data_IF_058223077190
#
_entry.id   IF_058223077190
#
_cell.length_a   1.000
_cell.length_b   1.000
_cell.length_c   1.000
_cell.angle_alpha   90.00
_cell.angle_beta   90.00
_cell.angle_gamma   90.00
#
_symmetry.space_group_name_H-M   'P 1'
#
loop_
_entity.id
_entity.type
_entity.pdbx_description
1 polymer ?
#
# COMPACT_ATOMS: atom_id res chain seq x y z
N UNK A 1 9.21 10.13 -15.31
CA UNK A 1 9.35 8.58 -15.48
C UNK A 1 10.87 8.91 -14.63
N UNK A 2 10.87 7.27 -13.83
CA UNK A 2 12.10 7.14 -13.08
C UNK A 2 13.16 7.20 -14.15
N UNK A 3 14.17 7.74 -12.84
CA UNK A 3 15.56 8.15 -13.62
C UNK A 3 15.91 7.02 -14.56
N UNK A 4 16.41 6.76 -15.94
CA UNK A 4 17.49 5.56 -16.25
C UNK A 4 18.20 4.91 -16.08
N UNK A 5 19.35 5.89 -14.96
CA UNK A 5 20.31 5.47 -14.39
C UNK A 5 20.44 4.32 -13.63
N UNK A 6 18.70 4.54 -12.27
CA UNK A 6 18.93 3.75 -11.38
C UNK A 6 18.11 2.57 -11.84
N UNK A 7 17.72 2.74 -13.12
CA UNK A 7 17.58 1.49 -13.83
C UNK A 7 18.64 0.51 -13.96
N UNK A 8 19.63 1.23 -14.48
CA UNK A 8 20.79 0.55 -15.15
C UNK A 8 21.29 -0.15 -14.23
N UNK A 9 21.20 0.30 -12.67
CA UNK A 9 22.44 -0.61 -12.09
C UNK A 9 21.25 -1.79 -11.38
N UNK A 10 20.13 -1.96 -11.57
CA UNK A 10 19.89 -3.26 -10.89
C UNK A 10 19.81 -4.40 -11.81
N UNK A 11 20.13 -5.88 -11.02
CA UNK A 11 20.38 -6.95 -11.80
C UNK A 11 19.59 -7.51 -12.76
N UNK A 12 20.33 -7.71 -13.73
CA UNK A 12 19.16 -7.90 -15.02
C UNK A 12 17.65 -8.91 -14.80
N UNK A 13 17.92 -10.02 -13.43
CA UNK A 13 16.66 -11.01 -13.24
C UNK A 13 15.68 -9.69 -12.68
N UNK A 14 15.84 -9.00 -11.97
CA UNK A 14 15.28 -7.87 -11.43
C UNK A 14 14.27 -7.58 -12.22
N UNK A 15 15.00 -7.10 -13.54
CA UNK A 15 14.33 -6.12 -14.63
C UNK A 15 13.27 -7.06 -15.56
N UNK A 16 13.91 -8.41 -15.45
CA UNK A 16 12.37 -9.23 -16.47
C UNK A 16 11.43 -9.65 -15.59
N UNK A 17 11.78 -9.95 -14.05
CA UNK A 17 10.90 -9.78 -13.05
C UNK A 17 10.01 -9.05 -13.00
N UNK A 18 9.77 -7.89 -13.45
CA UNK A 18 9.29 -6.61 -13.04
C UNK A 18 8.61 -6.34 -14.62
N UNK A 19 9.24 -6.87 -15.76
CA UNK A 19 8.29 -7.02 -16.91
C UNK A 19 7.35 -8.39 -16.74
N UNK A 20 7.85 -8.97 -16.50
CA UNK A 20 6.97 -10.35 -15.94
C UNK A 20 5.48 -9.93 -15.29
N UNK A 21 5.83 -9.49 -14.14
CA UNK A 21 4.61 -8.60 -13.54
C UNK A 21 3.73 -7.79 -14.23
N UNK A 22 4.62 -7.09 -15.28
CA UNK A 22 3.58 -6.26 -15.74
C UNK A 22 2.75 -6.93 -16.93
N UNK A 23 2.86 -8.16 -17.16
CA UNK A 23 2.13 -9.42 -18.13
C UNK A 23 0.99 -9.95 -17.29
N UNK A 24 1.58 -9.87 -16.48
CA UNK A 24 0.61 -11.22 -14.81
C UNK A 24 -0.46 -10.20 -14.62
N UNK A 25 -0.61 -8.73 -14.51
CA UNK A 25 -2.06 -7.98 -14.92
C UNK A 25 -2.80 -7.79 -15.91
N UNK A 26 -4.33 -7.97 -15.19
CA UNK A 26 -5.26 -8.21 -16.57
C UNK A 26 -5.47 -6.73 -16.34
N UNK A 27 -5.85 -6.19 -17.94
CA UNK A 27 -5.93 -4.97 -18.14
C UNK A 27 -7.44 -4.28 -16.80
N UNK A 28 -7.00 -3.32 -15.68
CA UNK A 28 -8.18 -3.07 -15.20
C UNK A 28 -9.53 -3.14 -15.66
N UNK A 29 -10.65 -2.62 -14.94
CA UNK A 29 -11.95 -2.89 -15.34
C UNK A 29 -12.14 -1.40 -16.56
N UNK A 30 -12.24 -0.87 -17.49
CA UNK A 30 -12.42 0.11 -18.72
C UNK A 30 -13.57 0.30 -18.22
N UNK A 31 -14.84 0.18 -17.73
CA UNK A 31 -15.90 1.07 -16.86
C UNK A 31 -15.79 2.32 -16.22
N UNK A 32 -14.36 1.82 -15.58
CA UNK A 32 -14.07 2.65 -14.29
C UNK A 32 -13.24 3.90 -15.35
N UNK A 33 -13.81 5.41 -14.59
CA UNK A 33 -13.42 6.40 -15.40
C UNK A 33 -12.08 6.85 -14.36
N UNK A 34 -11.37 7.37 -15.38
CA UNK A 34 -10.33 7.72 -14.67
C UNK A 34 -9.38 9.02 -15.34
N UNK A 35 -8.87 9.91 -14.01
CA UNK A 35 -8.18 11.28 -14.44
C UNK A 35 -7.03 11.27 -13.79
N UNK A 36 -5.82 11.83 -14.86
CA UNK A 36 -4.18 12.07 -14.18
C UNK A 36 -4.17 13.45 -13.85
N UNK A 37 -3.57 13.31 -12.56
CA UNK A 37 -3.88 15.25 -11.74
C UNK A 37 -2.24 15.18 -11.22
N UNK A 38 -2.08 16.75 -10.83
CA UNK A 38 -1.14 16.72 -10.19
C UNK A 38 -1.30 17.48 -8.69
N UNK A 39 -1.52 16.87 -7.87
CA UNK A 39 -1.25 16.49 -6.45
C UNK A 39 -0.43 18.07 -5.83
N UNK A 40 -0.60 19.29 -5.58
CA UNK A 40 0.46 20.38 -4.92
C UNK A 40 0.95 19.25 -4.03
N UNK A 41 2.73 19.17 -3.66
CA UNK A 41 3.28 19.09 -2.50
C UNK A 41 4.35 19.35 -2.25
N UNK A 42 4.90 19.27 -1.06
CA UNK A 42 5.64 20.02 0.22
C UNK A 42 7.14 19.87 -0.79
N UNK A 43 7.79 19.21 -1.66
CA UNK A 43 8.46 18.47 -2.70
C UNK A 43 8.26 18.77 -3.67
N UNK A 44 7.11 18.87 -4.56
CA UNK A 44 6.82 19.62 -5.47
C UNK A 44 5.29 18.78 -6.42
N UNK A 45 5.53 18.84 -7.64
CA UNK A 45 4.18 18.36 -7.75
C UNK A 45 4.02 16.69 -7.86
N UNK A 46 2.70 16.18 -7.01
CA UNK A 46 2.97 14.67 -7.20
C UNK A 46 2.18 14.16 -8.20
N UNK A 47 2.68 13.16 -9.06
CA UNK A 47 1.26 12.81 -9.81
C UNK A 47 0.56 11.78 -9.33
N UNK A 48 -0.64 12.04 -9.68
CA UNK A 48 -1.60 11.29 -8.81
C UNK A 48 -3.14 10.63 -10.29
N UNK A 49 -3.37 9.37 -9.78
CA UNK A 49 -4.79 9.28 -10.62
C UNK A 49 -6.10 8.93 -9.72
N UNK A 50 -7.02 9.81 -10.28
CA UNK A 50 -8.21 9.91 -9.26
C UNK A 50 -8.91 8.59 -10.13
N UNK A 51 -9.47 7.31 -9.69
CA UNK A 51 -10.42 6.25 -10.07
C UNK A 51 -11.77 6.45 -9.46
N UNK A 52 -12.93 6.67 -10.47
CA UNK A 52 -14.22 6.20 -9.73
C UNK A 52 -15.01 5.59 -11.38
N UNK A 53 -16.36 5.08 -10.12
CA UNK A 53 -17.41 4.86 -11.49
C UNK A 53 -18.06 5.68 -12.39
N UNK A 54 -18.70 5.16 -13.13
CA UNK A 54 -19.43 6.26 -14.08
C UNK A 54 -20.35 7.14 -13.84
N UNK A 55 -21.17 5.99 -12.63
CA UNK A 55 -22.90 6.36 -11.61
C UNK A 55 -22.25 6.79 -10.33
N UNK A 56 -20.84 7.19 -10.40
CA UNK A 56 -20.74 7.72 -8.82
C UNK A 56 -21.53 8.61 -8.55
N UNK A 57 -22.00 8.74 -6.93
CA UNK A 57 -22.80 9.79 -6.73
C UNK A 57 -22.06 10.92 -5.24
N UNK A 58 -21.92 12.08 -5.35
CA UNK A 58 -21.83 12.83 -4.65
C UNK A 58 -21.59 12.44 -2.82
N UNK A 59 -20.57 12.68 -2.53
CA UNK A 59 -20.08 12.07 -0.72
C UNK A 59 -20.30 10.11 -1.16
N UNK A 60 -19.54 10.13 -2.13
CA UNK A 60 -19.07 8.59 -1.86
C UNK A 60 -17.82 8.85 -0.99
N UNK A 61 -17.53 7.20 -0.51
CA UNK A 61 -16.44 7.43 0.45
C UNK A 61 -14.97 6.80 -0.54
N UNK A 62 -13.83 7.52 -0.06
CA UNK A 62 -12.77 7.06 -0.62
C UNK A 62 -11.34 6.25 0.39
N UNK A 63 -10.00 5.86 -1.13
CA UNK A 63 -9.32 5.26 -0.70
C UNK A 63 -7.87 6.00 -1.23
N UNK A 64 -7.46 6.00 -0.62
CA UNK A 64 -5.91 6.34 -0.88
C UNK A 64 -5.30 4.62 -1.23
N UNK A 65 -4.59 4.70 -2.35
CA UNK A 65 -3.57 3.45 -2.57
C UNK A 65 -2.54 3.73 -2.73
N UNK A 66 -1.67 3.00 -2.19
CA UNK A 66 -0.09 3.51 -2.30
C UNK A 66 0.48 1.78 -2.59
N UNK A 67 1.42 2.39 -3.83
CA UNK A 67 1.89 1.20 -4.45
C UNK A 67 3.22 0.72 -4.06
N UNK A 68 3.65 -0.82 -4.18
CA UNK A 68 4.84 -1.05 -3.53
C UNK A 68 6.20 -0.73 -4.68
N UNK A 69 6.65 -2.04 -4.63
CA UNK A 69 8.11 -1.48 -4.87
C UNK A 69 9.56 -1.24 -5.00
N UNK A 70 9.41 -1.51 -3.14
CA UNK A 70 10.71 -1.83 -2.27
C UNK A 70 11.07 0.18 -1.81
N UNK A 71 10.22 1.32 -2.72
CA UNK A 71 10.07 1.82 -2.24
C UNK A 71 11.36 2.80 -3.08
N UNK A 72 11.44 2.19 -4.45
CA UNK A 72 12.92 2.40 -5.31
C UNK A 72 12.09 2.42 -6.41
N UNK A 73 10.94 1.84 -6.52
CA UNK A 73 10.59 1.90 -8.02
C UNK A 73 8.49 1.93 -8.04
N UNK A 74 8.28 1.65 -9.02
CA UNK A 74 6.75 2.14 -9.05
C UNK A 74 5.79 3.30 -9.52
N UNK A 75 4.95 3.34 -9.57
CA UNK A 75 4.03 4.51 -9.71
C UNK A 75 2.56 4.41 -9.64
N UNK A 76 2.01 5.09 -10.39
CA UNK A 76 0.10 5.19 -10.46
C UNK A 76 -0.28 3.98 -11.80
N UNK A 77 0.89 3.55 -12.49
CA UNK A 77 0.39 2.48 -13.69
C UNK A 77 0.92 1.16 -12.99
N UNK A 78 1.17 1.19 -11.44
CA UNK A 78 2.01 -0.62 -10.95
C UNK A 78 0.74 -1.18 -10.82
N UNK A 79 0.06 -0.24 -10.00
CA UNK A 79 -1.25 -1.05 -9.22
C UNK A 79 -2.78 -0.60 -10.29
N UNK A 80 -2.71 -0.14 -11.59
CA UNK A 80 -3.88 0.30 -11.98
C UNK A 80 -5.19 -0.58 -11.63
N UNK A 81 -4.89 -2.10 -12.33
CA UNK A 81 -5.64 -2.60 -12.25
C UNK A 81 -6.56 -3.29 -10.82
N UNK A 82 -5.85 -3.02 -9.65
CA UNK A 82 -6.64 -3.48 -8.18
C UNK A 82 -7.01 -2.24 -8.10
N UNK A 83 -6.68 -1.14 -8.31
CA UNK A 83 -7.34 0.43 -8.22
C UNK A 83 -8.76 0.60 -8.80
N UNK A 84 -8.75 0.20 -10.11
CA UNK A 84 -9.75 -0.08 -10.66
C UNK A 84 -10.82 -0.98 -10.11
N UNK A 85 -10.46 -2.23 -9.67
CA UNK A 85 -10.43 -2.96 -9.30
C UNK A 85 -11.54 -2.40 -7.58
N UNK A 86 -10.62 -2.21 -6.73
CA UNK A 86 -11.05 -1.42 -5.83
C UNK A 86 -12.58 -0.45 -5.81
N UNK A 87 -12.29 0.57 -6.57
CA UNK A 87 -13.30 1.31 -7.33
C UNK A 87 -14.24 0.57 -8.04
N UNK A 88 -14.63 -0.43 -8.41
CA UNK A 88 -15.25 -1.23 -9.39
C UNK A 88 -16.08 -1.92 -7.91
N UNK A 89 -15.47 -2.12 -7.04
CA UNK A 89 -16.47 -3.21 -5.84
C UNK A 89 -16.93 -2.49 -4.72
N UNK A 90 -15.89 -1.19 -4.59
CA UNK A 90 -16.39 -0.30 -3.42
C UNK A 90 -17.28 0.15 -3.25
N UNK A 91 -17.54 1.19 -4.70
CA UNK A 91 -17.66 2.31 -5.34
C UNK A 91 -17.26 3.56 -4.84
N UNK A 92 -16.08 3.09 -3.95
CA UNK A 92 -15.60 4.88 -3.63
C UNK A 92 -14.73 5.33 -4.85
N UNK A 93 -14.32 6.29 -4.62
CA UNK A 93 -13.07 7.26 -5.24
C UNK A 93 -11.89 6.53 -4.85
N UNK A 94 -11.23 5.90 -5.58
CA UNK A 94 -9.99 5.30 -5.50
C UNK A 94 -8.70 6.59 -5.79
N UNK A 95 -7.57 6.61 -4.60
CA UNK A 95 -6.88 7.98 -5.19
C UNK A 95 -4.94 6.74 -5.39
N UNK A 96 -4.63 6.73 -6.44
CA UNK A 96 -3.30 6.12 -6.62
C UNK A 96 -2.57 7.57 -6.78
N UNK A 97 -0.64 7.41 -6.50
CA UNK A 97 0.28 7.82 -6.50
C UNK A 97 1.33 7.67 -6.61
N UNK A 98 2.38 8.39 -7.74
CA UNK A 98 3.41 8.30 -7.55
C UNK A 98 3.99 9.21 -6.75
N UNK A 99 4.99 8.57 -5.51
CA UNK A 99 5.45 9.43 -4.38
C UNK A 99 7.15 9.20 -4.57
N UNK A 100 7.53 10.15 -4.59
CA UNK A 100 9.29 10.40 -4.27
C UNK A 100 10.12 8.62 -4.30
N UNK A 101 10.84 8.36 -4.78
CA UNK A 101 11.79 7.04 -4.27
C UNK A 101 12.82 6.99 -4.06
N UNK A 102 13.55 6.51 -3.38
CA UNK A 102 14.42 6.18 -3.18
C UNK A 102 15.42 5.74 -4.53
N UNK A 103 16.79 5.92 -4.23
CA UNK A 103 17.79 6.87 -3.72
C UNK A 103 17.97 8.43 -3.51
N UNK A 104 17.74 8.74 -4.54
CA UNK A 104 17.26 10.13 -5.24
C UNK A 104 16.44 10.18 -3.98
N UNK A 105 15.16 10.14 -3.20
CA UNK A 105 14.41 10.87 -2.61
C UNK A 105 14.19 9.89 -1.04
N UNK A 106 15.36 9.71 -0.32
CA UNK A 106 15.13 9.09 0.75
C UNK A 106 13.81 9.50 2.24
N UNK A 107 13.07 7.96 3.01
CA UNK A 107 12.87 8.60 3.98
C UNK A 107 13.43 10.33 4.36
N UNK A 108 12.48 10.58 5.02
CA UNK A 108 10.66 10.85 4.53
C UNK A 108 9.80 10.92 3.23
N UNK A 109 10.82 11.53 2.28
CA UNK A 109 10.39 12.17 1.19
C UNK A 109 9.11 11.38 0.63
N UNK A 110 8.60 10.03 0.10
CA UNK A 110 7.86 9.15 -0.11
C UNK A 110 6.43 9.05 0.84
N UNK A 111 6.87 9.19 2.22
CA UNK A 111 5.68 9.55 3.04
C UNK A 111 4.84 10.69 3.47
N UNK A 112 6.21 11.66 2.97
CA UNK A 112 5.54 13.40 2.92
C UNK A 112 4.55 13.63 2.08
N UNK A 113 4.97 13.01 0.80
CA UNK A 113 4.10 12.71 -0.63
C UNK A 113 3.07 11.91 -0.55
N UNK A 114 2.32 11.00 0.53
CA UNK A 114 1.54 10.10 1.05
C UNK A 114 0.72 11.05 2.03
N UNK A 115 1.92 11.90 2.46
CA UNK A 115 0.85 12.60 3.50
C UNK A 115 0.20 14.25 3.01
N UNK A 116 0.47 14.30 1.91
CA UNK A 116 0.39 15.68 0.86
C UNK A 116 -1.19 15.39 0.16
N UNK A 117 -1.04 14.18 -0.33
CA UNK A 117 -2.00 13.44 -1.12
C UNK A 117 -3.10 13.33 -0.07
N UNK A 118 -3.10 12.92 0.73
CA UNK A 118 -4.50 12.51 1.90
C UNK A 118 -4.73 13.74 2.26
N UNK A 119 -3.73 14.80 2.91
CA UNK A 119 -4.57 16.30 2.94
C UNK A 119 -5.53 16.79 1.64
N UNK A 120 -4.72 16.72 0.65
CA UNK A 120 -5.50 17.25 -0.77
C UNK A 120 -7.08 16.24 -1.30
N UNK A 121 -6.73 15.02 -0.73
CA UNK A 121 -8.34 14.42 -0.91
C UNK A 121 -9.51 14.90 0.21
N UNK A 122 -8.75 15.06 1.61
CA UNK A 122 -9.31 15.79 2.47
C UNK A 122 -9.81 17.57 2.33
N UNK A 123 -9.30 17.70 1.78
CA UNK A 123 -9.40 19.57 1.60
C UNK A 123 -10.17 19.98 0.27
N UNK A 124 -9.66 19.04 -0.72
CA UNK A 124 -9.79 19.57 -2.27
C UNK A 124 -10.79 18.39 -2.72
N UNK A 125 -11.39 17.26 -2.18
CA UNK A 125 -12.47 16.75 -2.55
C UNK A 125 -12.54 16.34 -3.73
N UNK A 126 -11.27 15.84 -4.37
CA UNK A 126 -11.72 15.20 -6.26
C UNK A 126 -12.65 14.11 -5.91
N UNK A 127 -13.97 14.45 -7.19
CA UNK A 127 -14.71 13.85 -7.45
C UNK A 127 -16.02 14.13 -6.36
N UNK A 128 -15.93 14.88 -6.00
CA UNK A 128 -17.08 14.85 -4.91
C UNK A 128 -17.02 14.21 -3.26
N UNK A 129 -15.57 13.14 -3.24
CA UNK A 129 -16.10 12.24 -2.26
C UNK A 129 -16.15 12.97 -0.67
N UNK A 130 -16.27 12.05 0.23
CA UNK A 130 -16.36 12.11 1.52
C UNK A 130 -15.17 12.56 2.05
N UNK A 131 -14.85 12.88 3.03
CA UNK A 131 -13.40 13.35 3.88
C UNK A 131 -13.05 12.40 5.11
N UNK A 132 -14.80 12.40 5.54
CA UNK A 132 -15.13 11.78 6.47
C UNK A 132 -15.14 9.96 6.69
N UNK A 133 -14.44 10.12 5.52
CA UNK A 133 -14.81 8.18 5.12
C UNK A 133 -13.92 8.07 3.90
N UNK A 134 -12.37 7.92 4.23
CA UNK A 134 -11.27 7.96 4.15
C UNK A 134 -10.47 6.58 4.75
N UNK A 135 -10.64 5.66 3.53
CA UNK A 135 -9.64 4.41 3.97
C UNK A 135 -8.04 4.65 3.25
N UNK A 136 -7.38 4.19 3.83
CA UNK A 136 -5.45 4.27 3.23
C UNK A 136 -5.21 2.52 2.97
N UNK A 137 -5.11 2.35 1.87
CA UNK A 137 -4.42 1.14 1.50
C UNK A 137 -2.90 0.66 0.90
N UNK A 138 -2.29 -0.53 0.99
CA UNK A 138 -0.87 -0.40 -0.02
C UNK A 138 -0.67 -1.71 -0.43
N UNK A 139 0.37 -2.20 -1.03
CA UNK A 139 1.37 -3.47 -0.61
C UNK A 139 2.23 -3.27 -0.81
N UNK A 140 2.86 -4.08 -0.26
CA UNK A 140 4.91 -4.71 -0.15
C UNK A 140 5.61 -3.16 0.70
N UNK A 141 6.27 -2.21 0.22
CA UNK A 141 6.78 -0.78 0.59
C UNK A 141 5.30 -0.37 0.72
N UNK A 142 4.12 -0.31 0.06
CA UNK A 142 3.00 0.60 0.39
C UNK A 142 2.31 0.35 1.18
N UNK A 143 2.87 -0.69 1.92
CA UNK A 143 2.12 -1.52 3.39
C UNK A 143 2.24 -0.90 4.09
N UNK A 144 4.02 -0.67 4.18
CA UNK A 144 4.52 0.20 4.80
C UNK A 144 4.14 1.62 5.26
N UNK A 145 4.02 2.26 4.05
CA UNK A 145 3.34 3.71 3.78
C UNK A 145 2.44 3.96 4.54
N UNK A 146 1.61 2.73 3.90
CA UNK A 146 -0.06 3.05 4.65
C UNK A 146 -0.02 2.95 6.22
N UNK A 147 0.64 2.12 7.02
CA UNK A 147 0.77 2.12 8.19
C UNK A 147 1.19 3.38 9.10
N UNK A 148 2.96 3.81 8.68
CA UNK A 148 3.10 5.13 8.46
C UNK A 148 2.57 6.51 8.42
N UNK A 149 1.87 6.25 7.59
CA UNK A 149 0.73 7.32 7.04
C UNK A 149 -0.37 7.21 8.08
N UNK A 150 -0.65 6.26 8.76
CA UNK A 150 -1.90 6.41 9.22
C UNK A 150 -1.15 6.59 10.98
N UNK A 151 -0.30 6.06 11.52
CA UNK A 151 0.76 6.62 12.62
C UNK A 151 1.14 8.15 12.56
N UNK A 152 1.38 8.58 11.29
CA UNK A 152 1.68 10.41 11.06
C UNK A 152 0.43 11.25 11.24
N UNK A 153 -0.71 10.58 10.36
CA UNK A 153 -2.15 11.05 10.63
C UNK A 153 -2.96 11.44 12.12
N UNK A 154 -2.83 10.56 12.62
CA UNK A 154 -3.11 10.26 14.25
C UNK A 154 -2.34 11.22 15.05
N UNK A 155 -0.79 10.90 15.01
CA UNK A 155 0.20 11.60 16.05
C UNK A 155 0.23 13.03 15.68
N UNK A 156 0.30 13.58 14.53
CA UNK A 156 -0.07 15.29 13.39
C UNK A 156 -1.39 15.69 13.92
N UNK A 157 -2.58 14.89 14.27
CA UNK A 157 -3.35 15.84 13.64
C UNK A 157 -4.53 16.03 12.34
N UNK A 158 -3.83 14.82 11.49
CA UNK A 158 -4.08 14.73 9.97
C UNK A 158 -5.58 14.22 9.84
N UNK A 159 -5.60 14.45 8.55
CA UNK A 159 -7.08 13.71 8.23
C UNK A 159 -7.92 12.28 8.24
N UNK A 160 -8.79 12.14 9.14
CA UNK A 160 -9.10 10.93 9.92
C UNK A 160 -8.92 9.51 8.61
N UNK A 161 -8.71 8.44 9.39
CA UNK A 161 -8.44 7.03 8.40
C UNK A 161 -9.42 6.24 9.06
N UNK A 162 -10.34 5.57 8.37
CA UNK A 162 -11.78 4.88 8.81
C UNK A 162 -11.00 3.55 9.06
N UNK A 163 -9.78 3.43 7.61
CA UNK A 163 -9.48 1.56 7.91
C UNK A 163 -8.37 1.52 7.05
N UNK A 164 -7.66 0.63 7.38
CA UNK A 164 -6.23 0.42 6.88
C UNK A 164 -6.37 -0.98 6.03
N UNK A 165 -6.05 -1.18 4.55
CA UNK A 165 -5.99 -2.60 3.71
C UNK A 165 -4.53 -2.24 3.42
N UNK A 166 -4.00 -3.59 4.09
CA UNK A 166 -2.45 -3.82 4.30
C UNK A 166 -2.42 -4.99 3.52
N UNK A 167 -1.58 -5.27 2.94
CA UNK A 167 -1.13 -6.56 1.34
C UNK A 167 0.55 -6.71 1.76
N UNK A 168 0.83 -7.64 2.79
CA UNK A 168 1.79 -8.69 2.25
C UNK A 168 3.26 -7.56 2.35
N UNK A 169 2.95 -7.04 3.65
CA UNK A 169 3.68 -5.41 3.70
C UNK A 169 5.37 -5.76 4.03
N UNK A 170 6.17 -4.71 3.98
CA UNK A 170 7.67 -4.87 4.17
C UNK A 170 7.08 -3.83 5.60
N UNK A 171 7.73 -4.22 7.47
CA UNK A 171 7.26 -3.59 8.16
C UNK A 171 8.61 -3.40 8.79
N UNK A 172 9.67 -4.14 9.14
CA UNK A 172 10.92 -5.00 9.67
C UNK A 172 12.08 -4.18 9.14
N UNK A 173 12.85 -3.14 9.44
CA UNK A 173 14.09 -2.72 8.72
C UNK A 173 15.20 -3.53 9.20
N UNK A 174 15.33 -4.47 10.58
CA UNK A 174 16.41 -5.26 10.60
C UNK A 174 16.25 -6.42 10.15
N UNK A 175 15.49 -6.66 9.11
CA UNK A 175 15.56 -8.03 8.62
C UNK A 175 15.80 -9.20 8.98
N UNK A 176 15.47 -9.14 10.33
CA UNK A 176 15.50 -10.63 11.25
C UNK A 176 14.83 -11.57 11.09
N UNK A 177 13.49 -11.82 10.14
CA UNK A 177 13.11 -13.02 9.78
C UNK A 177 13.71 -13.51 9.00
N UNK A 178 13.82 -15.26 9.32
CA UNK A 178 14.61 -16.31 8.34
C UNK A 178 13.41 -16.50 6.99
N UNK A 179 12.44 -15.67 6.85
CA UNK A 179 11.60 -15.72 5.23
C UNK A 179 12.63 -15.08 4.41
N UNK A 180 13.31 -14.07 5.03
CA UNK A 180 14.53 -12.85 3.43
C UNK A 180 15.39 -14.07 3.20
N UNK A 181 16.00 -15.25 3.90
CA UNK A 181 16.90 -16.00 3.59
C UNK A 181 16.68 -17.43 2.98
N UNK A 182 15.19 -17.82 2.67
CA UNK A 182 14.61 -19.02 2.63
C UNK A 182 13.47 -18.89 1.30
N UNK A 183 13.67 -17.41 0.64
CA UNK A 183 12.56 -17.33 -0.13
C UNK A 183 13.65 -17.71 -1.76
N UNK A 184 13.32 -18.36 -2.60
CA UNK A 184 13.52 -18.41 -3.63
C UNK A 184 12.86 -17.74 -4.87
N UNK A 185 12.02 -16.42 -4.25
CA UNK A 185 11.36 -15.43 -5.01
C UNK A 185 12.44 -14.57 -5.84
N UNK A 186 12.44 -14.65 -7.22
CA UNK A 186 12.96 -13.96 -8.04
C UNK A 186 13.10 -12.31 -7.89
N UNK A 187 14.01 -11.20 -7.20
CA UNK A 187 14.09 -10.27 -6.75
C UNK A 187 13.25 -9.26 -6.07
N UNK A 188 13.15 -10.40 -4.60
CA UNK A 188 12.57 -10.05 -3.93
C UNK A 188 13.49 -11.26 -2.45
N UNK A 189 14.39 -10.88 -1.78
CA UNK A 189 15.19 -11.67 -1.34
C UNK A 189 16.30 -10.74 -0.19
N UNK A 190 16.67 -11.16 0.70
CA UNK A 190 17.59 -11.13 1.89
C UNK A 190 18.49 -9.50 0.88
N UNK A 191 19.46 -9.99 0.19
CA UNK A 191 20.45 -8.63 -0.75
C UNK A 191 19.40 -7.47 -0.94
N UNK A 192 18.31 -8.04 -1.73
CA UNK A 192 17.57 -6.61 -2.27
C UNK A 192 16.61 -6.38 -0.78
N UNK A 193 16.32 -6.39 0.04
CA UNK A 193 15.70 -6.36 1.52
C UNK A 193 16.67 -5.28 2.09
N UNK A 194 18.14 -6.03 2.31
CA UNK A 194 18.99 -4.75 2.27
C UNK A 194 19.23 -3.73 1.49
N UNK A 195 19.24 -4.12 0.74
CA UNK A 195 19.56 -3.09 -0.85
C UNK A 195 18.57 -1.50 -0.26
N UNK A 196 17.35 -1.97 0.41
CA UNK A 196 16.29 -1.47 0.26
C UNK A 196 16.09 -0.47 1.26
N UNK A 197 17.01 -1.39 2.15
CA UNK A 197 16.99 -0.57 3.88
C UNK A 197 17.91 0.23 3.51
N UNK A 198 19.30 0.31 2.90
CA UNK A 198 20.69 1.37 2.89
C UNK A 198 19.74 1.85 2.01
N UNK A 199 19.22 1.79 1.16
CA UNK A 199 18.86 3.43 -0.09
C UNK A 199 17.58 3.66 0.70
N UNK A 200 16.36 3.36 1.25
CA UNK A 200 15.27 4.07 1.60
C UNK A 200 15.44 4.57 3.31
N UNK A 201 15.80 3.40 4.26
CA UNK A 201 16.28 3.85 5.44
C UNK A 201 17.32 4.61 6.06
N UNK A 202 18.44 4.65 5.05
CA UNK A 202 20.00 4.90 5.47
C UNK A 202 19.69 5.15 6.48
N UNK A 203 20.02 6.32 7.69
CA UNK A 203 20.67 5.92 9.38
C UNK A 203 19.25 6.05 10.00
N UNK A 204 18.13 6.26 9.70
CA UNK A 204 16.51 6.09 10.26
C UNK A 204 16.10 4.86 10.29
N UNK A 205 16.78 3.67 10.29
CA UNK A 205 16.50 2.13 10.94
C UNK A 205 15.75 1.91 11.84
N UNK A 206 16.18 2.54 12.95
CA UNK A 206 14.85 3.03 14.19
C UNK A 206 13.72 3.58 14.40
N UNK A 207 13.55 4.53 13.38
CA UNK A 207 12.61 5.47 13.37
C UNK A 207 11.32 4.34 13.33
N UNK A 208 10.04 4.69 13.85
CA UNK A 208 9.02 3.97 13.98
C UNK A 208 8.03 3.99 12.68
N UNK A 209 8.33 5.19 11.88
CA UNK A 209 7.17 5.16 10.63
C UNK A 209 8.03 4.78 9.07
N UNK A 210 9.81 4.32 9.71
CA UNK A 210 10.33 3.32 8.64
C UNK A 210 10.09 1.82 8.77
N UNK A 211 10.61 1.25 10.13
CA UNK A 211 10.05 0.47 11.09
C UNK A 211 9.18 0.11 11.55
N UNK A 212 7.86 0.15 11.19
CA UNK A 212 7.18 0.33 11.83
C UNK A 212 6.43 -0.70 12.43
N UNK A 213 6.36 -1.71 12.66
CA UNK A 213 6.77 -2.80 12.98
C UNK A 213 6.91 -3.25 14.75
N UNK A 214 7.80 -1.81 15.04
CA UNK A 214 8.06 -1.45 16.51
C UNK A 214 7.51 0.21 16.89
N UNK A 215 6.69 0.84 16.19
CA UNK A 215 5.52 1.42 16.46
C UNK A 215 4.46 1.31 17.49
N UNK A 216 4.14 2.63 18.50
CA UNK A 216 2.95 2.25 18.89
C UNK A 216 1.83 2.31 18.25
N UNK A 217 1.07 1.05 17.93
CA UNK A 217 0.23 1.11 17.18
C UNK A 217 -1.59 1.46 17.62
N UNK A 218 -1.24 1.39 19.02
CA UNK A 218 -2.73 1.87 19.86
C UNK A 218 -3.09 2.82 19.28
N UNK A 219 -4.76 2.77 19.02
CA UNK A 219 -5.77 4.28 18.09
C UNK A 219 -5.45 4.10 17.00
N UNK A 220 -5.11 3.23 15.95
CA UNK A 220 -4.82 2.82 14.44
C UNK A 220 -6.51 2.24 14.23
N UNK A 221 -6.56 2.59 13.09
CA UNK A 221 -8.28 2.48 12.76
C UNK A 221 -7.69 0.60 11.94
N UNK A 222 -9.46 0.41 12.30
CA UNK A 222 -9.71 -1.46 11.98
C UNK A 222 -9.11 -1.75 10.57
N UNK A 223 -8.25 -2.58 10.83
CA UNK A 223 -6.83 -3.13 9.88
C UNK A 223 -7.75 -4.33 8.94
N UNK A 224 -7.18 -4.72 8.35
CA UNK A 224 -7.41 -5.58 7.35
C UNK A 224 -5.81 -6.06 6.90
N UNK A 225 -5.03 -7.34 7.04
CA UNK A 225 -3.92 -7.55 6.62
C UNK A 225 -3.96 -9.08 5.93
N UNK A 226 -3.30 -8.56 4.61
CA UNK A 226 -3.27 -10.55 3.97
C UNK A 226 -1.53 -10.52 3.88
N UNK A 227 -1.26 -11.70 3.77
CA UNK A 227 0.47 -12.12 3.73
C UNK A 227 0.35 -13.51 2.79
N UNK A 228 1.56 -13.86 2.15
CA UNK A 228 1.53 -15.13 1.24
C UNK A 228 2.40 -15.93 1.91
N UNK A 229 2.46 -17.18 1.65
CA UNK A 229 3.46 -18.38 2.48
C UNK A 229 4.30 -18.12 1.22
N UNK A 230 4.62 -18.15 -0.01
CA UNK A 230 6.26 -17.84 -0.68
C UNK A 230 6.73 -16.57 -0.29
N UNK A 231 6.67 -16.11 0.53
CA UNK A 231 6.87 -14.40 0.82
C UNK A 231 8.56 -14.24 1.21
N UNK A 232 9.22 -13.68 1.72
CA UNK A 232 10.06 -13.24 2.37
C UNK A 232 9.54 -12.26 3.84
N UNK A 233 8.75 -11.43 3.10
CA UNK A 233 8.11 -10.57 4.28
C UNK A 233 6.42 -11.13 4.75
N UNK A 234 6.71 -12.73 4.65
CA UNK A 234 5.44 -13.69 5.20
C UNK A 234 5.77 -12.91 6.84
N UNK A 235 6.50 -13.20 7.81
CA UNK A 235 6.98 -12.85 8.84
C UNK A 235 6.50 -11.73 9.14
N UNK A 236 6.94 -10.61 8.47
CA UNK A 236 6.71 -9.40 8.78
C UNK A 236 5.40 -9.06 8.67
N UNK A 237 4.62 -9.29 7.84
CA UNK A 237 3.01 -9.11 7.83
C UNK A 237 2.54 -10.07 8.79
N UNK A 238 2.82 -11.17 9.17
CA UNK A 238 2.44 -11.60 10.58
C UNK A 238 2.38 -11.44 11.72
N UNK A 239 3.61 -10.99 12.06
CA UNK A 239 4.09 -9.88 12.95
C UNK A 239 3.10 -8.46 13.41
N UNK A 240 3.03 -7.95 11.92
CA UNK A 240 2.30 -6.32 12.27
C UNK A 240 0.56 -7.15 12.63
N UNK A 241 0.30 -8.00 11.93
CA UNK A 241 -1.09 -8.61 12.44
C UNK A 241 -1.36 -8.67 14.12
N UNK A 242 -0.42 -9.51 14.47
CA UNK A 242 -0.39 -9.86 16.00
C UNK A 242 -0.12 -8.57 16.70
N UNK A 243 0.80 -7.18 16.29
CA UNK A 243 0.90 -6.44 16.76
C UNK A 243 -0.75 -5.80 17.06
N UNK A 244 -0.64 -5.30 15.70
CA UNK A 244 -1.87 -4.36 15.77
C UNK A 244 -3.02 -4.96 16.74
N UNK A 245 -3.13 -6.45 16.93
CA UNK A 245 -4.34 -6.79 17.97
C UNK A 245 -3.90 -7.12 19.22
N UNK A 246 -2.73 -7.16 19.11
CA UNK A 246 -2.16 -6.88 20.88
C UNK A 246 -2.40 -5.35 20.98
N UNK A 247 -2.48 -4.34 20.33
CA UNK A 247 -2.51 -2.87 20.68
C UNK A 247 -3.80 -2.60 20.62
N UNK A 248 -5.21 -3.55 20.91
CA UNK A 248 -5.99 -3.67 20.78
C UNK A 248 -7.11 -3.00 19.27
N UNK A 249 -6.32 -2.91 18.30
CA UNK A 249 -6.62 -2.70 16.62
C UNK A 249 -7.53 -4.03 16.32
N UNK A 250 -8.80 -3.34 15.89
CA UNK A 250 -9.88 -4.39 15.49
C UNK A 250 -9.02 -5.01 13.80
N UNK A 251 -8.31 -6.23 14.22
CA UNK A 251 -7.22 -6.99 12.68
C UNK A 251 -8.46 -7.86 12.02
N UNK A 252 -8.63 -8.19 10.96
CA UNK A 252 -8.57 -9.32 10.12
C UNK A 252 -7.17 -9.56 9.34
N UNK A 253 -6.89 -10.97 9.93
CA UNK A 253 -5.52 -11.20 9.32
C UNK A 253 -6.01 -12.48 8.03
N UNK A 254 -5.84 -12.29 6.84
CA UNK A 254 -5.57 -13.39 5.93
C UNK A 254 -4.52 -14.01 5.40
N UNK A 255 -4.17 -15.48 5.39
CA UNK A 255 -3.02 -15.56 4.98
C UNK A 255 -3.34 -16.81 3.95
N UNK A 256 -2.66 -16.02 2.41
CA UNK A 256 -2.66 -16.81 0.96
C UNK A 256 -1.47 -17.81 1.17
N UNK A 257 -1.58 -19.18 1.73
CA UNK A 257 -0.34 -20.20 1.94
C UNK A 257 -0.03 -20.70 0.55
N UNK A 258 -0.62 -20.42 -0.82
CA UNK A 258 0.01 -20.75 -1.80
C UNK A 258 0.35 -19.94 -2.69
N UNK A 259 0.47 -18.27 -2.20
CA UNK A 259 0.68 -17.77 -3.10
C UNK A 259 1.79 -16.53 -2.70
N UNK A 260 2.64 -16.22 -3.96
CA UNK A 260 3.75 -15.43 -3.40
C UNK A 260 3.80 -14.13 -3.74
N UNK A 261 4.54 -13.45 -3.03
CA UNK A 261 4.92 -11.93 -2.60
C UNK A 261 4.29 -11.21 -4.05
N UNK A 262 3.21 -10.21 -4.16
CA UNK A 262 2.90 -9.39 -5.19
C UNK A 262 1.80 -10.27 -5.99
N UNK A 263 1.14 -11.13 -5.33
CA UNK A 263 -0.01 -11.88 -5.74
C UNK A 263 -0.87 -11.10 -6.36
N UNK A 264 -1.29 -10.36 -5.92
CA UNK A 264 -2.21 -8.69 -5.88
C UNK A 264 -1.91 -8.54 -7.54
N UNK A 265 -0.94 -8.77 -7.87
CA UNK A 265 -0.43 -8.19 -9.64
C UNK A 265 -0.24 -9.43 -10.88
N UNK A 266 -0.84 -10.26 -9.89
CA UNK A 266 -1.00 -11.69 -10.84
C UNK A 266 -2.62 -12.04 -11.26
N UNK A 267 -3.36 -11.07 -11.09
CA UNK A 267 -4.55 -11.40 -11.70
C UNK A 267 -4.81 -12.14 -13.51
N UNK A 268 -4.01 -12.42 -13.87
CA UNK A 268 -4.03 -13.04 -15.22
C UNK A 268 -3.69 -14.35 -15.02
N UNK A 269 -2.93 -15.11 -13.86
CA UNK A 269 -2.60 -15.95 -13.77
C UNK A 269 -3.00 -16.78 -12.71
N UNK A 270 -3.86 -15.76 -11.30
CA UNK A 270 -4.77 -16.45 -9.96
C UNK A 270 -6.02 -15.96 -10.07
N UNK A 271 -6.82 -16.82 -9.50
CA UNK A 271 -7.98 -15.63 -8.97
C UNK A 271 -7.87 -15.30 -7.35
N UNK A 272 -6.87 -16.16 -6.74
CA UNK A 272 -6.85 -15.35 -5.81
C UNK A 272 -6.21 -14.07 -5.21
N UNK A 273 -5.84 -13.04 -6.80
CA UNK A 273 -5.92 -11.80 -6.90
C UNK A 273 -7.10 -11.33 -6.64
N UNK A 274 -8.02 -11.77 -7.25
CA UNK A 274 -9.39 -11.18 -7.26
C UNK A 274 -10.28 -11.59 -6.31
N UNK A 275 -9.61 -12.76 -5.70
CA UNK A 275 -10.70 -12.91 -4.11
C UNK A 275 -9.89 -12.42 -3.07
N UNK A 276 -8.75 -11.84 -3.07
CA UNK A 276 -8.20 -11.02 -1.84
C UNK A 276 -8.47 -9.44 -1.94
N UNK A 277 -8.50 -8.98 -3.55
CA UNK A 277 -9.58 -8.09 -3.74
C UNK A 277 -11.05 -7.69 -3.20
N UNK A 278 -11.05 -8.87 -2.97
CA UNK A 278 -13.18 -8.80 -2.66
C UNK A 278 -13.12 -8.57 -1.66
N UNK A 279 -11.95 -9.26 -0.85
CA UNK A 279 -12.39 -9.30 0.55
C UNK A 279 -11.47 -7.98 1.26
N UNK A 280 -11.23 -7.68 0.51
CA UNK A 280 -10.44 -5.97 0.80
C UNK A 280 -11.55 -4.87 1.13
N UNK A 281 -12.11 -5.02 -0.49
CA UNK A 281 -13.20 -4.57 -0.64
C UNK A 281 -14.24 -4.28 0.32
N UNK A 282 -14.86 -5.92 0.92
CA UNK A 282 -15.47 -6.00 1.82
C UNK A 282 -15.34 -5.33 2.94
N UNK A 283 -13.66 -6.00 3.72
CA UNK A 283 -13.63 -5.36 4.96
C UNK A 283 -13.83 -3.43 4.83
N UNK A 284 -12.97 -3.10 3.54
CA UNK A 284 -13.26 -1.59 3.37
C UNK A 284 -14.98 -0.82 3.71
N UNK A 285 -15.59 -1.41 2.94
CA UNK A 285 -17.00 -1.64 2.74
C UNK A 285 -17.99 -1.12 4.21
N UNK A 286 -17.58 -2.20 5.40
CA UNK A 286 -17.60 -2.58 6.13
C UNK A 286 -17.01 -1.49 7.15
N UNK A 287 -16.24 -0.78 7.18
CA UNK A 287 -15.67 0.66 8.01
C UNK A 287 -16.40 1.69 7.32
N UNK A 288 -16.53 1.98 5.72
CA UNK A 288 -17.31 2.88 5.29
C UNK A 288 -18.92 2.80 6.07
N UNK A 289 -19.74 1.60 6.03
CA UNK A 289 -20.40 1.53 6.76
C UNK A 289 -20.94 2.04 8.38
N UNK A 290 -19.48 1.90 9.18
CA UNK A 290 -19.19 2.27 10.29
C UNK A 290 -20.02 0.92 11.12
N UNK A 291 -20.02 -0.19 10.35
CA UNK A 291 -20.21 -1.62 11.09
C UNK A 291 -19.27 -2.57 11.26
N UNK A 292 -17.81 -2.21 11.26
CA UNK A 292 -16.77 -2.80 12.25
C UNK A 292 -17.10 -2.68 13.36
N UNK A 293 -17.34 -3.42 14.00
CA UNK A 293 -17.51 -4.02 16.19
C UNK A 293 -16.01 -3.96 15.81
N UNK A 294 -15.59 -3.26 17.00
CA UNK A 294 -14.67 -3.52 18.04
C UNK A 294 -15.06 -4.78 18.86
N UNK A 295 -14.59 -6.28 18.50
CA UNK A 295 -14.68 -7.66 19.44
C UNK A 295 -13.70 -6.81 20.72
N UNK A 296 -14.75 -6.74 21.74
CA UNK A 296 -13.72 -6.84 22.96
C UNK A 296 -13.82 -8.24 23.22
N UNK A 297 -12.54 -8.62 22.93
CA UNK A 297 -12.01 -10.15 23.66
C UNK A 297 -11.79 -9.74 25.25
#
# INVERSE_FOLDING_TARGET
MPNPASLLDQPHDVRLARKALWFACKPGDRSIHTEDVKVPGRGGPIAARVYRRPDLQPGAPAILFIHGGGFVDGGVDFCDGAQRGLAARTGAVVVGLSYRLAPEYPFPAGLEDCQDVLRWMAESRPAGLDPSRIAVGGESAGGNLTVALALSSRDGGGPRIVHLSIYYPFTDTTLKSTDWDTSDMPGVGRAEGEFMVRVYARKDTDNPLVSVLHADLRGLPPSTVITCGHDPLRSDGIWLAEALVAAGVSTLHTHYADMPHGFLMFSRLTRRADESLDEMARETARAFAGTISIKSS
#
